data_IF_702636629559
#
_entry.id   IF_702636629559
#
_cell.length_a   1.000
_cell.length_b   1.000
_cell.length_c   1.000
_cell.angle_alpha   90.00
_cell.angle_beta   90.00
_cell.angle_gamma   90.00
#
_symmetry.space_group_name_H-M   'P 1'
#
loop_
_entity.id
_entity.type
_entity.pdbx_description
1 polymer ?
#
# COMPACT_ATOMS: atom_id res chain seq x y z
N UNK A 1 35.46 5.96 -7.78
CA UNK A 1 34.73 4.87 -7.41
C UNK A 1 33.96 4.58 -6.24
N UNK A 2 34.64 4.99 -5.38
CA UNK A 2 34.24 4.62 -4.02
C UNK A 2 32.87 5.72 -3.48
N UNK A 3 32.83 7.06 -3.78
CA UNK A 3 31.46 7.83 -3.94
C UNK A 3 30.44 7.69 -4.85
N UNK A 4 30.92 6.85 -5.91
CA UNK A 4 29.77 6.27 -6.92
C UNK A 4 28.99 5.19 -5.45
N UNK A 5 30.04 4.11 -5.13
CA UNK A 5 29.51 3.40 -4.16
C UNK A 5 28.58 3.40 -3.19
N UNK A 6 28.86 4.78 -2.37
CA UNK A 6 28.51 5.49 -1.77
C UNK A 6 26.92 5.45 -2.16
N UNK A 7 26.68 6.84 -3.14
CA UNK A 7 25.66 7.32 -3.80
C UNK A 7 25.00 6.64 -4.01
N UNK A 8 24.98 5.03 -4.73
CA UNK A 8 24.18 4.16 -4.90
C UNK A 8 23.75 3.26 -3.46
N UNK A 9 24.41 3.07 -2.37
CA UNK A 9 24.26 2.68 -1.59
C UNK A 9 23.28 3.46 -0.59
N UNK A 10 23.41 4.66 -0.36
CA UNK A 10 22.32 5.72 -0.19
C UNK A 10 20.86 5.71 -0.81
N UNK A 11 20.90 5.53 -2.42
CA UNK A 11 19.90 5.52 -3.10
C UNK A 11 19.08 4.09 -2.60
N UNK A 12 19.88 3.15 -3.12
CA UNK A 12 18.98 1.83 -2.22
C UNK A 12 18.53 1.76 -0.25
N UNK A 13 19.13 3.38 0.35
CA UNK A 13 18.63 2.97 1.27
C UNK A 13 17.64 3.82 1.11
N UNK A 14 17.39 4.90 0.22
CA UNK A 14 16.36 5.74 0.68
C UNK A 14 15.22 5.34 -0.47
N UNK A 15 15.45 5.13 -2.03
CA UNK A 15 14.81 4.50 -2.53
C UNK A 15 13.88 3.02 -2.68
N UNK A 16 14.66 1.89 -1.50
CA UNK A 16 14.16 0.90 -0.88
C UNK A 16 13.83 0.28 0.02
N UNK A 17 15.06 0.34 1.07
CA UNK A 17 15.16 0.56 2.18
C UNK A 17 14.08 1.06 3.15
N UNK A 18 13.92 2.26 2.87
CA UNK A 18 13.23 3.49 3.72
C UNK A 18 11.65 3.14 3.71
N UNK A 19 11.02 2.90 2.33
CA UNK A 19 10.14 2.83 2.52
C UNK A 19 9.23 1.01 2.80
N UNK A 20 10.89 0.26 2.57
CA UNK A 20 10.01 -1.05 3.29
C UNK A 20 9.68 -0.87 4.77
N UNK A 21 10.48 -0.05 5.54
CA UNK A 21 10.30 -0.03 6.66
C UNK A 21 8.99 0.61 7.09
N UNK A 22 8.99 1.67 6.54
CA UNK A 22 7.76 2.19 6.86
C UNK A 22 6.74 1.80 6.22
N UNK A 23 6.28 0.59 5.29
CA UNK A 23 5.13 0.15 4.72
C UNK A 23 5.11 -1.12 5.55
N UNK A 24 5.63 -1.77 6.38
CA UNK A 24 6.00 -2.91 7.02
C UNK A 24 5.22 -2.20 8.34
N UNK A 25 6.13 -1.07 9.28
CA UNK A 25 5.70 -0.92 10.56
C UNK A 25 4.02 -0.16 10.14
N UNK A 26 3.37 0.48 9.43
CA UNK A 26 2.64 0.98 9.36
C UNK A 26 1.40 -0.17 9.29
N UNK A 27 1.68 -1.52 8.48
CA UNK A 27 1.21 -2.51 7.89
C UNK A 27 1.09 -3.47 9.75
N UNK A 28 2.27 -3.61 10.33
CA UNK A 28 2.25 -3.98 11.47
C UNK A 28 1.19 -3.62 12.29
N UNK A 29 1.71 -2.20 12.83
CA UNK A 29 0.81 -1.67 13.65
C UNK A 29 -1.10 -1.49 13.36
N UNK A 30 -1.02 -1.73 12.28
CA UNK A 30 -2.31 -1.90 11.40
C UNK A 30 -3.00 -2.92 11.91
N UNK A 31 -2.35 -3.98 11.76
CA UNK A 31 -2.87 -5.27 12.12
C UNK A 31 -2.78 -5.82 13.64
N UNK A 32 -1.74 -5.00 14.65
CA UNK A 32 -2.19 -5.19 15.76
C UNK A 32 -3.37 -4.51 16.37
N UNK A 33 -3.83 -3.27 15.82
CA UNK A 33 -4.59 -2.62 15.76
C UNK A 33 -6.20 -3.19 15.91
N UNK A 34 -6.34 -4.06 14.71
CA UNK A 34 -7.02 -4.73 14.14
C UNK A 34 -7.12 -6.11 14.59
N UNK A 35 -6.57 -6.67 14.95
CA UNK A 35 -6.60 -7.79 15.64
C UNK A 35 -6.59 -7.59 17.33
N UNK A 36 -6.37 -6.73 18.41
CA UNK A 36 -6.91 -5.64 19.67
C UNK A 36 -8.42 -5.68 19.01
N UNK A 37 -8.69 -4.93 18.53
CA UNK A 37 -10.34 -4.96 18.38
C UNK A 37 -11.08 -6.05 17.72
N UNK A 38 -10.28 -7.27 17.16
CA UNK A 38 -11.18 -8.06 17.40
C UNK A 38 -11.56 -8.99 18.16
N UNK A 39 -10.51 -8.81 18.95
CA UNK A 39 -10.39 -9.77 20.47
C UNK A 39 -11.45 -8.74 21.51
N UNK A 40 -11.59 -7.61 21.49
CA UNK A 40 -12.45 -6.63 22.19
C UNK A 40 -14.20 -6.70 21.70
N UNK A 41 -14.60 -7.03 20.21
CA UNK A 41 -15.42 -7.06 19.88
C UNK A 41 -16.02 -8.68 19.02
N UNK A 42 -15.93 -8.37 17.75
CA UNK A 42 -16.22 -9.02 16.73
C UNK A 42 -14.91 -9.21 15.61
N UNK A 43 -14.93 -10.34 15.14
CA UNK A 43 -14.31 -10.24 13.14
C UNK A 43 -15.39 -9.03 12.39
N UNK A 44 -16.62 -9.74 12.40
CA UNK A 44 -17.84 -9.16 12.06
C UNK A 44 -17.73 -7.16 12.19
N UNK A 45 -17.31 -6.92 13.27
CA UNK A 45 -17.21 -5.09 13.69
C UNK A 45 -16.52 -5.03 13.29
N UNK A 46 -14.94 -5.16 13.56
CA UNK A 46 -13.47 -4.88 12.86
C UNK A 46 -13.99 -5.01 11.21
N UNK A 47 -14.20 -5.80 10.54
CA UNK A 47 -14.91 -5.92 9.24
C UNK A 47 -15.41 -4.28 8.90
N UNK A 48 -16.68 -4.50 9.31
CA UNK A 48 -17.68 -3.21 9.05
C UNK A 48 -16.84 -1.81 9.68
N UNK A 49 -16.10 -1.70 10.36
CA UNK A 49 -15.26 -0.56 10.91
C UNK A 49 -14.09 -0.40 9.95
N UNK A 50 -13.48 -1.17 10.16
CA UNK A 50 -12.14 -1.37 8.22
C UNK A 50 -12.92 -0.77 6.91
N UNK A 51 -13.91 -0.97 6.85
CA UNK A 51 -14.74 -0.95 4.82
C UNK A 51 -13.95 0.06 4.43
N UNK A 52 -13.36 1.40 4.47
CA UNK A 52 -13.23 2.31 4.28
C UNK A 52 -12.09 1.81 3.72
N UNK A 53 -11.07 1.31 4.78
CA UNK A 53 -9.74 1.55 4.26
C UNK A 53 -9.77 0.26 3.42
N UNK A 54 -10.16 -1.07 3.87
CA UNK A 54 -10.11 -1.95 2.83
C UNK A 54 -10.35 -1.91 1.23
N UNK A 55 -11.52 -0.94 1.09
CA UNK A 55 -11.70 -0.43 -0.25
C UNK A 55 -11.18 0.40 -0.68
N UNK A 56 -9.93 1.17 -0.34
CA UNK A 56 -9.47 2.31 -1.09
C UNK A 56 -8.22 1.39 -1.40
N UNK A 57 -8.26 0.24 -0.12
CA UNK A 57 -6.53 -0.78 -0.22
C UNK A 57 -6.61 -1.17 -1.82
N UNK A 58 -7.89 -2.18 -2.11
CA UNK A 58 -7.43 -2.85 -2.66
C UNK A 58 -8.22 -2.09 -4.23
N UNK A 59 -8.80 -1.03 -3.73
CA UNK A 59 -8.86 -0.12 -5.05
C UNK A 59 -7.67 0.69 -5.60
N UNK A 60 -6.65 0.65 -4.66
CA UNK A 60 -5.51 0.99 -5.21
C UNK A 60 -4.30 0.05 -5.68
N UNK A 61 -4.55 -1.09 -4.87
CA UNK A 61 -3.71 -2.49 -5.96
C UNK A 61 -4.71 -2.72 -7.16
N UNK A 62 -6.14 -2.08 -7.75
CA UNK A 62 -6.68 -2.48 -8.99
C UNK A 62 -6.42 -1.36 -9.89
N UNK A 63 -6.34 -0.23 -9.19
CA UNK A 63 -6.08 1.38 -10.53
C UNK A 63 -4.38 0.66 -11.23
N UNK A 64 -3.61 0.41 -9.83
CA UNK A 64 -2.05 0.58 -10.12
C UNK A 64 -2.11 -1.03 -11.39
N UNK A 65 -2.54 -1.40 -10.77
CA UNK A 65 -2.81 -2.93 -11.74
C UNK A 65 -2.84 -2.64 -13.19
N UNK A 66 -4.10 -1.86 -13.37
CA UNK A 66 -4.50 -1.58 -14.18
C UNK A 66 -3.53 -0.42 -15.02
N UNK A 67 -2.72 0.18 -14.24
CA UNK A 67 -1.84 0.97 -15.10
C UNK A 67 -0.79 0.13 -15.55
N UNK A 68 -0.24 -0.50 -15.02
CA UNK A 68 0.85 -1.61 -15.25
C UNK A 68 0.57 -2.71 -16.16
N UNK A 69 -0.51 -2.68 -16.67
CA UNK A 69 -1.45 -3.59 -17.54
C UNK A 69 -1.31 -4.89 -17.13
N UNK A 70 -1.65 -5.28 -15.79
CA UNK A 70 -1.65 -6.75 -15.30
C UNK A 70 -3.38 -7.14 -15.63
N UNK A 71 -3.33 -8.45 -15.92
CA UNK A 71 -4.59 -8.71 -16.42
C UNK A 71 -4.93 -9.33 -15.23
N UNK A 72 -6.79 -8.77 -15.04
CA UNK A 72 -7.22 -8.89 -13.90
C UNK A 72 -8.06 -9.49 -13.76
N UNK A 73 -8.12 -10.82 -12.75
CA UNK A 73 -9.03 -12.50 -12.79
C UNK A 73 -10.53 -11.66 -12.63
N UNK A 74 -9.69 -11.08 -11.56
CA UNK A 74 -11.03 -11.01 -10.25
C UNK A 74 -10.48 -10.06 -9.07
N UNK A 75 -11.86 -9.68 -8.89
CA UNK A 75 -11.57 -9.19 -7.51
C UNK A 75 -12.65 -8.55 -6.49
N UNK A 76 -12.53 -8.51 -5.50
CA UNK A 76 -13.40 -7.95 -4.42
C UNK A 76 -12.68 -6.48 -3.64
N UNK A 77 -13.61 -5.63 -3.71
CA UNK A 77 -13.05 -4.14 -2.73
C UNK A 77 -13.90 -4.76 -1.39
N UNK A 78 -14.56 -5.40 -0.80
CA UNK A 78 -14.84 -5.42 0.38
C UNK A 78 -15.74 -6.78 0.56
N UNK A 79 -15.51 -7.66 1.38
CA UNK A 79 -16.23 -8.89 1.82
C UNK A 79 -16.17 -9.08 3.07
N UNK A 80 -17.32 -9.81 3.92
CA UNK A 80 -17.16 -11.00 5.04
C UNK A 80 -17.19 -12.06 4.91
N UNK A 81 -15.61 -12.87 5.26
CA UNK A 81 -15.85 -13.86 4.68
C UNK A 81 -15.25 -14.51 5.64
N UNK A 82 -15.77 -16.30 5.75
CA UNK A 82 -14.94 -17.07 6.94
C UNK A 82 -13.65 -17.33 6.64
N UNK A 83 -12.70 -17.09 5.87
CA UNK A 83 -11.26 -17.41 5.95
C UNK A 83 -10.98 -15.74 5.86
N UNK A 84 -11.34 -15.08 6.81
CA UNK A 84 -10.72 -13.99 7.26
C UNK A 84 -10.66 -12.88 6.02
N UNK A 85 -10.79 -13.25 4.99
CA UNK A 85 -10.16 -12.19 3.84
C UNK A 85 -11.11 -11.22 3.83
N UNK A 86 -11.00 -10.11 3.93
CA UNK A 86 -12.06 -8.55 3.68
C UNK A 86 -11.89 -8.11 2.22
N UNK A 87 -10.96 -8.49 1.19
CA UNK A 87 -10.66 -7.86 0.04
C UNK A 87 -9.88 -8.87 -0.62
N UNK A 88 -9.47 -8.93 -2.05
CA UNK A 88 -8.52 -8.98 -3.06
C UNK A 88 -8.48 -8.28 -4.33
N UNK A 89 -7.38 -8.51 -5.00
CA UNK A 89 -7.07 -8.43 -6.58
C UNK A 89 -6.50 -9.08 -6.78
N UNK A 90 -7.00 -10.53 -7.52
CA UNK A 90 -6.58 -11.52 -8.34
C UNK A 90 -5.82 -10.54 -9.62
N UNK A 91 -4.84 -11.14 -10.09
CA UNK A 91 -3.83 -10.48 -11.22
C UNK A 91 -3.00 -11.22 -11.11
N UNK A 92 -2.76 -11.33 -12.96
CA UNK A 92 -1.94 -12.33 -13.77
C UNK A 92 -1.48 -11.40 -14.44
N UNK A 93 0.23 -12.00 -14.61
CA UNK A 93 1.39 -10.75 -15.33
C UNK A 93 2.19 -12.08 -16.35
N UNK A 94 2.69 -11.36 -17.51
CA UNK A 94 3.96 -11.84 -18.13
C UNK A 94 4.81 -11.66 -17.64
N UNK A 95 5.97 -12.80 -16.91
CA UNK A 95 6.47 -12.45 -16.72
C UNK A 95 8.40 -12.18 -17.39
N UNK A 96 7.71 -12.41 -18.48
CA UNK A 96 8.70 -11.87 -20.05
C UNK A 96 8.67 -10.19 -19.76
N UNK A 97 7.69 -9.69 -19.61
CA UNK A 97 7.62 -8.52 -19.81
C UNK A 97 8.28 -7.48 -18.79
N UNK A 98 9.23 -6.74 -18.93
CA UNK A 98 9.94 -5.72 -17.82
C UNK A 98 8.86 -4.79 -17.42
N UNK A 99 8.04 -4.50 -17.94
CA UNK A 99 7.26 -2.95 -17.42
C UNK A 99 5.87 -4.02 -16.28
N UNK A 100 5.40 -4.91 -16.58
CA UNK A 100 4.68 -5.49 -15.78
C UNK A 100 5.62 -6.32 -14.72
N UNK A 101 6.63 -6.60 -14.71
CA UNK A 101 7.39 -7.25 -13.55
C UNK A 101 7.81 -5.88 -12.65
N UNK A 102 7.69 -5.04 -13.35
CA UNK A 102 8.24 -3.61 -12.56
C UNK A 102 7.01 -3.03 -11.69
N UNK A 103 5.93 -3.40 -12.26
CA UNK A 103 4.45 -3.29 -11.39
C UNK A 103 4.44 -3.72 -10.67
N UNK A 104 4.72 -5.37 -10.47
CA UNK A 104 4.92 -5.86 -9.15
C UNK A 104 5.07 -4.67 -7.70
N UNK A 105 6.26 -3.95 -7.89
CA UNK A 105 6.48 -3.09 -6.43
C UNK A 105 5.78 -2.24 -6.61
N UNK A 106 5.19 -1.44 -7.82
CA UNK A 106 4.28 -0.30 -7.27
C UNK A 106 2.71 -0.84 -7.11
N UNK A 107 2.50 -2.24 -7.72
CA UNK A 107 1.41 -2.42 -7.00
C UNK A 107 1.23 -2.83 -5.83
N UNK A 108 1.90 -3.24 -5.54
CA UNK A 108 2.35 -3.66 -3.54
C UNK A 108 2.44 -2.61 -2.54
N UNK A 109 2.74 -1.46 -3.66
CA UNK A 109 3.11 -0.18 -2.38
C UNK A 109 2.24 0.69 -2.50
N UNK A 110 0.86 0.45 -3.73
CA UNK A 110 -0.19 1.25 -3.82
C UNK A 110 -0.74 1.62 -3.15
N UNK A 111 -1.27 1.06 -1.74
CA UNK A 111 -2.37 1.16 -1.06
C UNK A 111 -2.00 1.79 -0.14
N UNK A 112 -0.63 1.90 0.16
CA UNK A 112 -0.02 3.43 0.96
C UNK A 112 -0.08 4.69 0.59
N UNK A 113 -0.19 4.70 -1.15
CA UNK A 113 -0.47 5.73 -1.55
C UNK A 113 -1.67 6.08 -1.39
N UNK A 114 -2.57 5.41 -2.05
CA UNK A 114 -4.13 5.31 -1.95
C UNK A 114 -5.04 5.59 -0.72
N UNK A 115 -4.41 4.92 0.28
CA UNK A 115 -4.73 6.03 1.87
C UNK A 115 -4.12 7.14 2.53
N UNK A 116 -3.02 7.12 2.24
CA UNK A 116 -2.35 8.36 2.57
C UNK A 116 -3.36 9.43 1.47
N UNK A 117 -3.47 9.25 0.33
CA UNK A 117 -4.06 10.41 -0.50
C UNK A 117 -5.64 10.41 0.12
N UNK A 118 -6.36 9.58 0.29
CA UNK A 118 -7.68 9.90 0.80
C UNK A 118 -7.78 10.25 2.16
N UNK A 119 -6.85 10.24 3.12
CA UNK A 119 -6.60 10.86 4.19
C UNK A 119 -6.24 12.25 4.04
N UNK A 120 -5.24 12.90 3.30
CA UNK A 120 -4.72 14.12 2.77
C UNK A 120 -6.15 14.52 2.57
N UNK A 121 -6.93 14.37 1.63
CA UNK A 121 -8.10 14.64 0.74
C UNK A 121 -9.50 15.39 2.01
N UNK A 122 -9.37 14.34 2.79
CA UNK A 122 -10.42 14.39 4.14
C UNK A 122 -9.87 15.78 4.92
N UNK A 123 -8.56 15.94 4.78
CA UNK A 123 -8.53 16.60 5.83
C UNK A 123 -8.42 18.16 5.17
N UNK A 124 -7.83 18.34 3.94
CA UNK A 124 -7.78 19.34 2.87
C UNK A 124 -8.68 19.94 2.62
N UNK A 125 -10.20 18.91 2.66
CA UNK A 125 -11.48 19.11 1.92
C UNK A 125 -12.41 19.52 2.20
N UNK A 126 -12.29 18.45 3.70
CA UNK A 126 -13.84 17.91 4.51
C UNK A 126 -13.34 18.70 5.93
N UNK A 127 -12.46 18.23 6.08
CA UNK A 127 -12.19 19.28 7.81
C UNK A 127 -12.54 20.72 7.46
N UNK A 128 -12.98 21.42 8.52
CA UNK A 128 -12.98 22.40 9.17
C UNK A 128 -12.86 23.33 10.61
N UNK A 129 -12.13 24.14 11.09
CA UNK A 129 -12.16 24.60 12.11
C UNK A 129 -14.03 24.72 12.98
N UNK A 130 -14.03 24.61 14.28
CA UNK A 130 -15.42 25.00 14.75
C UNK A 130 -16.33 24.21 14.39
N UNK A 131 -16.45 23.09 13.77
CA UNK A 131 -17.30 22.32 13.25
C UNK A 131 -17.27 20.90 13.92
N UNK A 132 -17.48 20.32 15.02
CA UNK A 132 -17.62 19.77 15.61
C UNK A 132 -18.16 18.26 15.16
N UNK A 133 -19.48 18.30 14.69
CA UNK A 133 -19.99 17.08 14.82
C UNK A 133 -18.99 16.59 12.99
N UNK A 134 -19.07 17.35 12.20
CA UNK A 134 -18.91 17.16 10.28
C UNK A 134 -16.82 16.65 10.89
N UNK A 135 -16.60 17.18 11.79
CA UNK A 135 -14.88 16.69 12.22
C UNK A 135 -14.90 15.39 13.17
N UNK A 136 -15.62 14.91 13.70
CA UNK A 136 -16.05 13.62 14.15
C UNK A 136 -16.36 12.43 13.14
N UNK A 137 -16.93 12.96 12.27
CA UNK A 137 -17.55 12.28 10.70
C UNK A 137 -16.01 11.91 10.27
N UNK A 138 -15.31 12.71 9.85
CA UNK A 138 -13.78 13.00 9.29
C UNK A 138 -12.86 11.79 9.96
N UNK A 139 -12.88 12.16 11.15
CA UNK A 139 -11.96 11.01 12.49
C UNK A 139 -12.61 9.71 12.29
N UNK A 140 -13.74 9.38 12.07
CA UNK A 140 -14.31 8.07 12.22
C UNK A 140 -14.10 7.26 10.94
N UNK A 141 -13.95 8.15 9.36
CA UNK A 141 -13.23 7.81 8.53
C UNK A 141 -11.80 7.66 8.19
N UNK A 142 -11.12 8.52 9.06
CA UNK A 142 -9.93 7.92 9.39
C UNK A 142 -9.10 6.95 10.22
N UNK A 143 -10.05 6.94 10.87
CA UNK A 143 -10.36 5.68 11.97
C UNK A 143 -10.48 4.19 11.23
N UNK A 144 -10.95 4.50 10.00
CA UNK A 144 -11.98 3.19 9.35
C UNK A 144 -10.87 2.76 8.19
N UNK A 145 -10.01 4.10 7.83
CA UNK A 145 -9.08 4.30 6.92
C UNK A 145 -7.52 3.18 6.74
N UNK A 146 -7.23 3.66 8.85
CA UNK A 146 -5.75 3.23 9.02
C UNK A 146 -6.08 1.77 9.51
N UNK A 147 -7.57 1.22 9.88
CA UNK A 147 -8.05 -0.13 10.43
C UNK A 147 -7.72 -1.11 9.05
N UNK A 148 -8.36 -0.86 7.86
CA UNK A 148 -8.10 -1.52 6.56
C UNK A 148 -6.55 -1.46 6.07
N UNK A 149 -6.19 -0.76 6.40
CA UNK A 149 -4.45 -0.58 5.93
C UNK A 149 -3.88 -2.05 6.39
N UNK A 150 -3.85 -3.24 5.69
CA UNK A 150 -2.90 -4.23 6.05
C UNK A 150 -2.16 -4.98 4.65
N UNK A 151 -1.09 -5.28 5.00
CA UNK A 151 -0.24 -5.77 3.35
C UNK A 151 -0.64 -7.24 3.55
N UNK A 152 -0.80 -7.86 2.49
CA UNK A 152 -0.68 -9.41 2.73
C UNK A 152 0.48 -9.86 2.40
N UNK A 153 0.48 -10.97 2.91
CA UNK A 153 1.80 -12.30 2.70
C UNK A 153 1.95 -11.73 0.88
N UNK A 154 0.59 -11.95 0.22
CA UNK A 154 0.85 -12.58 -1.23
C UNK A 154 1.57 -10.95 -1.79
N UNK A 155 1.30 -9.40 -1.11
CA UNK A 155 1.72 -8.21 -1.87
C UNK A 155 3.32 -8.28 -1.16
N UNK A 156 3.47 -8.54 0.10
CA UNK A 156 5.15 -8.76 -0.06
C UNK A 156 5.75 -10.11 -0.71
N UNK A 157 5.36 -10.94 -1.38
CA UNK A 157 5.70 -11.79 -2.13
C UNK A 157 6.26 -11.37 -3.46
N UNK A 158 4.59 -10.28 -4.10
CA UNK A 158 4.81 -9.62 -5.41
C UNK A 158 5.67 -8.56 -5.15
N UNK A 159 6.38 -8.19 -4.31
CA UNK A 159 6.99 -6.71 -4.20
C UNK A 159 8.24 -7.10 -4.04
N UNK A 160 8.75 -8.06 -3.84
CA UNK A 160 10.15 -9.23 -3.67
C UNK A 160 10.45 -9.89 -5.26
N UNK A 161 9.74 -10.07 -5.80
CA UNK A 161 9.67 -10.15 -7.04
C UNK A 161 10.17 -9.17 -8.45
N UNK A 162 9.35 -8.06 -7.70
CA UNK A 162 9.71 -6.52 -8.96
C UNK A 162 11.73 -6.33 -7.69
N UNK A 163 12.21 -7.08 -6.70
CA UNK A 163 13.35 -5.95 -6.33
C UNK A 163 14.45 -6.00 -7.58
N UNK A 164 14.82 -7.03 -8.08
CA UNK A 164 15.99 -7.49 -8.91
C UNK A 164 15.97 -6.21 -9.94
N UNK A 165 14.48 -5.95 -10.74
CA UNK A 165 14.48 -5.05 -11.76
C UNK A 165 14.47 -3.67 -11.09
N UNK A 166 13.98 -3.20 -10.07
CA UNK A 166 13.96 -1.93 -9.25
C UNK A 166 15.81 -1.27 -8.82
N UNK A 167 16.18 -2.88 -8.63
CA UNK A 167 17.67 -2.54 -8.29
C UNK A 167 18.40 -1.92 -9.71
N UNK A 168 17.80 -2.43 -10.37
CA UNK A 168 18.38 -1.89 -11.78
C UNK A 168 18.13 -0.85 -12.24
N UNK A 169 16.80 0.07 -12.11
CA UNK A 169 16.48 0.81 -12.22
C UNK A 169 16.97 2.32 -10.96
N UNK A 170 17.45 1.62 -9.98
CA UNK A 170 18.14 2.23 -9.08
C UNK A 170 19.67 2.59 -9.35
N UNK A 171 20.24 1.34 -10.05
CA UNK A 171 21.77 1.61 -10.64
C UNK A 171 21.27 2.76 -11.76
N UNK A 172 20.80 2.96 -12.36
CA UNK A 172 20.92 3.77 -13.47
C UNK A 172 20.53 4.86 -13.39
N UNK A 173 19.51 5.21 -12.46
CA UNK A 173 19.14 6.69 -11.40
C UNK A 173 20.60 6.81 -10.78
N UNK A 174 21.33 6.11 -10.06
CA UNK A 174 22.57 6.47 -9.75
C UNK A 174 23.78 6.96 -10.03
N UNK A 175 23.45 6.12 -11.56
CA UNK A 175 24.32 5.97 -12.78
C UNK A 175 24.52 7.99 -13.49
N UNK A 176 23.54 8.03 -13.63
CA UNK A 176 23.29 9.56 -14.03
C UNK A 176 22.80 10.31 -13.11
N UNK A 177 22.68 10.24 -12.03
CA UNK A 177 22.95 11.57 -11.20
C UNK A 177 24.75 11.57 -10.86
N UNK A 178 25.78 10.53 -10.94
CA UNK A 178 26.76 10.72 -10.73
C UNK A 178 28.16 11.22 -12.19
N UNK A 179 27.28 11.17 -13.28
CA UNK A 179 27.56 11.80 -14.40
C UNK A 179 26.98 13.03 -14.77
N UNK A 180 25.99 13.90 -13.82
CA UNK A 180 25.76 15.11 -14.55
C UNK A 180 25.02 15.70 -12.94
#
# INVERSE_FOLDING_TARGET
MTEFLLQFAQNIGYFLILPIIIAWSISFLSSLLSQWLTIQTSYTITAILSFFGVVIHELSHLIVAIIFRHHITEFRLWQISDDGVLGYVNREYNPSSFYQKLGNIFISIAPIVGVTAAICSLIKFIWVPGLYIRNTFVILIIGSLLLGFNLSAADWQNFRRGIPLYLIVILFISTLQYLF
#
